data_IF_636438393367
#
_entry.id   IF_636438393367
#
_cell.length_a   1.000
_cell.length_b   1.000
_cell.length_c   1.000
_cell.angle_alpha   90.00
_cell.angle_beta   90.00
_cell.angle_gamma   90.00
#
_symmetry.space_group_name_H-M   'P 1'
#
loop_
_entity.id
_entity.type
_entity.pdbx_description
1 polymer ?
#
# COMPACT_ATOMS: atom_id res chain seq x y z
N UNK A 1 -4.91 -12.02 25.65
CA UNK A 1 -5.69 -13.66 25.78
C UNK A 1 -6.66 -13.66 24.66
N UNK A 2 -6.47 -14.60 23.67
CA UNK A 2 -7.45 -15.17 22.42
C UNK A 2 -8.59 -16.10 23.04
N UNK A 3 -9.78 -15.46 22.92
CA UNK A 3 -10.91 -16.07 23.86
C UNK A 3 -12.32 -16.17 23.08
N UNK A 4 -13.40 -16.48 23.57
CA UNK A 4 -15.11 -16.75 22.54
C UNK A 4 -14.61 -17.83 21.34
N UNK A 5 -13.84 -19.12 21.47
CA UNK A 5 -13.90 -19.93 20.72
C UNK A 5 -15.39 -20.76 20.79
N UNK A 6 -16.18 -20.96 19.82
CA UNK A 6 -17.17 -22.18 19.73
C UNK A 6 -16.48 -22.77 18.57
N UNK A 7 -17.04 -24.55 18.73
CA UNK A 7 -16.55 -25.30 17.55
C UNK A 7 -18.08 -25.03 16.70
N UNK A 8 -18.04 -25.07 15.30
CA UNK A 8 -19.13 -25.12 13.99
C UNK A 8 -19.06 -26.53 13.78
N UNK A 9 -20.79 -26.69 13.75
CA UNK A 9 -20.63 -28.26 13.38
C UNK A 9 -20.80 -29.02 12.00
N UNK A 10 -20.34 -27.59 11.35
CA UNK A 10 -20.41 -27.30 9.80
C UNK A 10 -19.05 -26.82 9.27
N UNK A 11 -18.10 -28.28 8.55
CA UNK A 11 -16.85 -28.02 8.72
C UNK A 11 -16.31 -27.14 7.38
N UNK A 12 -17.19 -26.80 6.40
CA UNK A 12 -17.90 -26.18 5.23
C UNK A 12 -18.06 -25.02 5.57
N UNK A 13 -18.21 -24.26 6.71
CA UNK A 13 -18.77 -22.61 7.26
C UNK A 13 -17.41 -21.99 7.93
N UNK A 14 -16.59 -22.29 7.64
CA UNK A 14 -15.26 -21.66 7.72
C UNK A 14 -15.52 -20.09 7.16
N UNK A 15 -14.71 -19.15 7.95
CA UNK A 15 -15.07 -17.92 7.76
C UNK A 15 -14.16 -17.34 6.51
N UNK A 16 -15.05 -16.75 5.76
CA UNK A 16 -14.17 -16.50 4.34
C UNK A 16 -13.86 -14.85 4.58
N UNK A 17 -12.96 -14.55 3.96
CA UNK A 17 -13.20 -12.54 3.68
C UNK A 17 -14.32 -11.89 2.84
N UNK A 18 -15.23 -11.38 3.28
CA UNK A 18 -16.16 -10.65 2.87
C UNK A 18 -17.83 -10.86 3.75
N UNK A 19 -18.06 -12.11 4.96
CA UNK A 19 -18.89 -12.66 5.52
C UNK A 19 -18.91 -11.24 6.75
N UNK A 20 -18.31 -10.60 6.75
CA UNK A 20 -18.73 -9.53 8.06
C UNK A 20 -19.67 -8.55 7.45
N UNK A 21 -20.51 -8.83 8.61
CA UNK A 21 -21.59 -7.33 8.21
C UNK A 21 -20.99 -5.58 8.67
N UNK A 22 -19.54 -5.73 8.93
CA UNK A 22 -19.26 -4.10 8.98
C UNK A 22 -18.42 -4.17 10.48
N UNK A 23 -17.42 -3.03 11.20
CA UNK A 23 -16.87 -2.65 12.02
C UNK A 23 -17.69 -1.55 12.77
N UNK A 24 -17.23 -1.74 14.15
CA UNK A 24 -17.56 -0.86 15.22
C UNK A 24 -16.76 -0.33 15.37
N UNK A 25 -16.56 1.12 15.05
CA UNK A 25 -15.54 1.92 15.48
C UNK A 25 -15.91 3.21 16.76
N UNK A 26 -15.29 3.08 17.97
CA UNK A 26 -15.00 4.05 18.45
C UNK A 26 -13.60 5.40 18.69
N UNK A 27 -14.06 6.22 18.55
CA UNK A 27 -12.62 7.53 17.72
C UNK A 27 -12.96 8.07 18.88
N UNK A 28 -11.73 8.74 19.25
CA UNK A 28 -11.53 10.19 19.79
C UNK A 28 -11.08 11.05 19.27
N UNK A 29 -11.16 12.30 18.96
CA UNK A 29 -11.14 13.69 18.61
C UNK A 29 -10.58 14.22 19.28
N UNK A 30 -9.02 15.04 19.57
CA UNK A 30 -8.12 16.29 19.83
C UNK A 30 -8.38 17.32 19.65
N UNK A 31 -7.86 18.33 20.02
CA UNK A 31 -7.76 19.45 19.33
C UNK A 31 -8.94 20.11 18.65
N UNK A 32 -9.95 19.52 18.99
CA UNK A 32 -11.16 20.61 18.47
C UNK A 32 -11.62 21.69 19.42
N UNK A 33 -11.36 22.86 18.22
CA UNK A 33 -12.16 24.48 18.53
C UNK A 33 -13.57 24.41 19.23
N UNK A 34 -13.51 25.03 19.92
CA UNK A 34 -15.00 25.52 20.90
C UNK A 34 -16.19 25.87 19.76
N UNK A 35 -17.16 25.15 19.61
CA UNK A 35 -18.80 25.02 19.16
C UNK A 35 -18.58 24.03 18.04
N UNK A 36 -17.84 23.01 17.58
CA UNK A 36 -17.64 22.22 16.41
C UNK A 36 -18.24 21.23 16.42
N UNK A 37 -18.98 20.76 17.82
CA UNK A 37 -19.91 19.46 18.37
C UNK A 37 -20.97 19.35 17.48
N UNK A 38 -21.70 20.67 16.77
CA UNK A 38 -22.73 20.63 15.79
C UNK A 38 -23.08 20.21 14.91
N UNK A 39 -21.44 20.28 13.95
CA UNK A 39 -21.48 19.77 12.91
C UNK A 39 -21.58 17.75 13.06
N UNK A 40 -21.16 17.08 14.05
CA UNK A 40 -20.95 15.58 14.21
C UNK A 40 -22.74 15.04 14.20
N UNK A 41 -23.57 15.64 14.38
CA UNK A 41 -25.16 15.58 14.05
C UNK A 41 -25.72 14.84 12.88
N UNK A 42 -24.98 15.47 11.86
CA UNK A 42 -25.28 15.67 10.67
C UNK A 42 -24.74 14.19 9.82
N UNK A 43 -23.71 13.81 10.66
CA UNK A 43 -23.51 12.14 10.55
C UNK A 43 -24.59 11.26 10.72
N UNK A 44 -25.43 11.47 11.84
CA UNK A 44 -26.48 10.46 12.17
C UNK A 44 -27.38 10.32 11.54
N UNK A 45 -27.80 11.61 10.94
CA UNK A 45 -28.80 12.05 10.42
C UNK A 45 -28.92 11.49 9.10
N UNK A 46 -27.96 12.07 8.55
CA UNK A 46 -27.51 11.86 6.54
C UNK A 46 -26.34 10.89 6.75
N UNK A 47 -25.50 10.78 7.12
CA UNK A 47 -24.59 9.88 7.14
C UNK A 47 -23.40 10.54 6.37
N UNK A 48 -22.74 9.74 5.46
CA UNK A 48 -21.40 10.55 5.29
C UNK A 48 -21.15 9.86 3.71
N UNK A 49 -20.44 10.51 3.01
CA UNK A 49 -19.75 10.32 1.32
C UNK A 49 -18.87 9.24 1.81
N UNK A 50 -18.98 8.11 1.16
CA UNK A 50 -18.41 6.52 1.32
C UNK A 50 -16.96 6.87 0.27
N UNK A 51 -16.18 7.35 0.95
CA UNK A 51 -15.14 7.85 0.08
C UNK A 51 -14.28 6.42 0.34
N UNK A 52 -13.18 6.49 -0.58
CA UNK A 52 -12.11 5.70 -0.68
C UNK A 52 -10.75 6.40 -0.08
N UNK A 53 -10.64 5.99 1.46
CA UNK A 53 -9.47 6.91 2.25
C UNK A 53 -8.20 6.97 1.49
N UNK A 54 -7.30 7.62 1.69
CA UNK A 54 -5.97 7.93 1.59
C UNK A 54 -4.81 6.89 1.29
N UNK A 55 -5.52 5.86 2.53
CA UNK A 55 -4.89 4.82 2.83
C UNK A 55 -4.70 3.59 1.74
N UNK A 56 -5.93 4.09 0.87
CA UNK A 56 -6.01 2.68 -0.05
C UNK A 56 -5.16 3.17 -1.48
N UNK A 57 -4.54 4.40 -1.30
CA UNK A 57 -3.85 5.27 -2.64
C UNK A 57 -2.25 4.86 -2.21
N UNK A 58 -2.17 4.62 -1.02
CA UNK A 58 -0.69 4.63 -1.10
C UNK A 58 0.11 5.86 -0.63
N UNK A 59 -0.73 6.72 0.16
CA UNK A 59 0.01 7.61 0.27
C UNK A 59 1.26 8.01 0.76
N UNK A 60 1.88 8.89 -0.51
CA UNK A 60 3.67 9.24 0.01
C UNK A 60 3.54 11.09 0.20
N UNK A 61 4.07 10.91 1.72
CA UNK A 61 4.05 11.86 2.84
C UNK A 61 4.99 13.26 2.02
N UNK A 62 6.10 12.31 0.95
CA UNK A 62 7.37 13.83 0.49
C UNK A 62 6.25 14.64 -0.15
N UNK A 63 5.66 13.60 -1.70
CA UNK A 63 4.89 14.72 -2.87
C UNK A 63 3.77 14.74 -2.64
N UNK A 64 2.82 13.92 -1.49
CA UNK A 64 1.52 13.91 -1.67
C UNK A 64 0.58 12.99 -2.54
N UNK A 65 0.98 12.53 -2.85
CA UNK A 65 0.81 11.87 -4.21
C UNK A 65 0.88 10.08 -4.38
N UNK A 66 -0.02 9.68 -4.92
CA UNK A 66 -0.10 8.16 -4.72
C UNK A 66 0.48 7.50 -5.54
N UNK A 67 1.26 6.62 -4.79
CA UNK A 67 1.77 5.43 -5.48
C UNK A 67 1.10 4.64 -6.61
N UNK A 68 -0.37 4.04 -6.05
CA UNK A 68 -1.17 3.11 -6.70
C UNK A 68 -1.72 4.13 -8.00
N UNK A 69 -2.04 5.04 -8.15
CA UNK A 69 -3.11 5.62 -8.82
C UNK A 69 -2.24 6.10 -10.27
N UNK A 70 -0.85 5.84 -9.46
CA UNK A 70 0.29 6.40 -10.89
C UNK A 70 0.40 5.30 -11.64
N UNK A 71 0.80 3.86 -10.55
CA UNK A 71 1.35 2.95 -11.28
C UNK A 71 -0.48 2.07 -11.93
N UNK A 72 -1.51 2.33 -11.52
CA UNK A 72 -2.57 1.92 -12.08
C UNK A 72 -2.79 2.41 -13.34
N UNK A 73 -2.80 3.85 -13.50
CA UNK A 73 -3.02 4.79 -14.61
C UNK A 73 -1.79 4.77 -15.64
N UNK A 74 -1.15 4.23 -15.47
CA UNK A 74 0.37 3.49 -16.51
C UNK A 74 0.45 2.52 -17.15
N UNK A 75 -0.71 1.04 -15.89
CA UNK A 75 -0.83 -0.13 -16.66
C UNK A 75 -2.14 0.09 -17.47
N UNK A 76 -2.99 0.74 -17.08
CA UNK A 76 -4.43 1.25 -17.77
C UNK A 76 -4.18 1.64 -19.36
N UNK A 77 -3.07 2.70 -19.52
CA UNK A 77 -2.53 3.29 -20.65
C UNK A 77 -1.46 2.35 -21.39
N UNK A 78 -1.00 1.01 -20.97
CA UNK A 78 -0.29 0.56 -21.44
C UNK A 78 1.18 1.27 -21.51
N UNK A 79 2.07 1.99 -20.59
CA UNK A 79 3.12 2.66 -20.28
C UNK A 79 3.39 1.67 -18.85
N UNK A 80 3.50 0.22 -19.29
CA UNK A 80 4.32 -0.54 -18.67
C UNK A 80 5.61 -0.29 -17.81
N UNK A 81 6.45 0.26 -18.63
CA UNK A 81 7.59 1.10 -18.08
C UNK A 81 7.40 1.72 -17.19
N UNK A 82 6.93 3.16 -17.17
CA UNK A 82 5.86 4.19 -16.41
C UNK A 82 5.32 3.30 -15.07
N UNK A 83 4.27 1.63 -15.65
CA UNK A 83 4.06 1.63 -14.56
C UNK A 83 5.22 0.62 -13.38
N UNK A 84 6.22 -0.29 -13.97
CA UNK A 84 7.45 -0.63 -12.97
C UNK A 84 8.03 0.77 -12.58
N UNK A 85 8.71 1.93 -12.89
CA UNK A 85 9.18 2.50 -12.71
C UNK A 85 8.39 3.05 -11.58
N UNK A 86 7.14 3.75 -11.31
CA UNK A 86 6.41 3.99 -10.24
C UNK A 86 5.99 3.08 -8.98
N UNK A 87 6.01 1.80 -9.46
CA UNK A 87 5.86 0.79 -8.17
C UNK A 87 6.93 0.50 -7.65
N UNK A 88 8.57 0.50 -8.07
CA UNK A 88 9.45 0.56 -7.58
C UNK A 88 9.53 1.90 -6.62
N UNK A 89 9.31 2.76 -6.92
CA UNK A 89 9.46 4.38 -6.62
C UNK A 89 9.66 4.05 -4.89
N UNK A 90 10.61 4.11 -4.36
CA UNK A 90 10.35 3.87 -2.50
C UNK A 90 9.59 5.18 -2.56
N UNK A 91 9.00 5.27 -0.90
CA UNK A 91 8.60 6.55 -0.16
C UNK A 91 9.61 7.05 0.26
N UNK A 92 9.01 8.54 0.39
CA UNK A 92 9.86 9.66 0.82
C UNK A 92 10.47 9.30 2.49
N UNK A 93 9.87 8.68 2.94
CA UNK A 93 10.17 8.37 4.31
C UNK A 93 11.07 7.09 4.73
N UNK A 94 11.14 6.00 3.33
CA UNK A 94 11.63 5.10 3.67
C UNK A 94 13.12 5.06 3.78
N UNK A 95 13.97 4.44 4.35
CA UNK A 95 15.27 4.44 5.02
C UNK A 95 16.10 2.95 4.65
N UNK A 96 15.23 2.09 4.15
CA UNK A 96 15.62 0.83 3.97
C UNK A 96 16.65 0.40 3.01
N UNK A 97 17.68 -0.76 3.07
CA UNK A 97 18.40 -0.70 2.18
C UNK A 97 18.00 -0.79 0.55
N UNK A 98 16.42 -1.47 0.40
CA UNK A 98 16.49 -2.05 -0.61
C UNK A 98 15.73 -0.61 -1.22
N UNK A 99 15.29 0.48 -0.47
CA UNK A 99 14.97 1.37 -1.08
C UNK A 99 15.94 2.34 -1.72
N UNK A 100 16.64 2.62 -1.05
CA UNK A 100 18.25 2.72 -1.84
C UNK A 100 18.59 2.51 -2.74
N UNK A 101 18.70 1.31 -3.27
CA UNK A 101 19.13 -0.05 -4.38
C UNK A 101 17.75 0.68 -5.58
N UNK A 102 16.79 1.20 -4.79
CA UNK A 102 15.54 1.21 -5.93
C UNK A 102 15.84 2.86 -6.28
N UNK A 103 16.27 3.55 -5.47
CA UNK A 103 16.99 4.81 -5.59
C UNK A 103 17.82 5.04 -6.60
N UNK A 104 18.94 4.30 -6.52
CA UNK A 104 20.12 4.02 -7.27
C UNK A 104 19.79 4.10 -8.66
N UNK A 105 18.66 2.77 -8.73
CA UNK A 105 18.26 2.12 -9.79
C UNK A 105 16.97 3.37 -10.66
N UNK A 106 16.69 3.70 -10.29
CA UNK A 106 15.85 5.44 -10.79
C UNK A 106 16.94 5.83 -11.58
N UNK A 107 17.25 6.53 -10.89
CA UNK A 107 18.89 7.30 -11.53
C UNK A 107 19.47 7.16 -12.29
N UNK A 108 19.95 5.54 -12.53
CA UNK A 108 21.08 5.09 -13.51
C UNK A 108 20.19 4.33 -14.63
N UNK A 109 19.42 3.83 -14.05
CA UNK A 109 18.77 2.84 -15.34
C UNK A 109 19.05 1.53 -14.91
N UNK A 110 20.45 0.49 -14.73
CA UNK A 110 21.09 -0.28 -14.39
C UNK A 110 20.57 -1.04 -13.50
N UNK A 111 19.35 -1.89 -14.28
CA UNK A 111 18.78 -2.92 -13.67
C UNK A 111 19.73 -4.48 -13.06
N UNK A 112 20.51 -4.57 -13.96
CA UNK A 112 21.40 -5.50 -13.53
C UNK A 112 22.01 -5.66 -11.87
N UNK A 113 22.60 -4.15 -12.21
CA UNK A 113 23.21 -3.64 -10.92
C UNK A 113 22.29 -3.97 -9.42
N UNK A 114 21.52 -3.28 -9.84
CA UNK A 114 20.45 -3.35 -8.97
C UNK A 114 19.29 -4.19 -8.35
N UNK A 115 19.37 -6.02 -9.43
CA UNK A 115 19.01 -7.07 -9.01
C UNK A 115 20.37 -7.52 -8.43
N UNK A 116 21.00 -7.52 -8.70
CA UNK A 116 22.45 -7.89 -7.76
C UNK A 116 22.57 -7.52 -6.59
N UNK A 117 22.44 -6.14 -6.37
CA UNK A 117 22.25 -5.83 -5.21
C UNK A 117 21.26 -6.06 -4.46
N UNK A 118 20.01 -6.34 -4.74
CA UNK A 118 18.57 -6.79 -4.02
C UNK A 118 19.09 -8.09 -3.53
N UNK A 119 19.37 -9.12 -4.26
CA UNK A 119 20.04 -10.36 -3.91
C UNK A 119 20.47 -10.25 -2.33
N UNK A 120 21.06 -9.42 -2.29
CA UNK A 120 22.32 -9.20 -1.11
C UNK A 120 21.76 -8.70 0.15
N UNK A 121 20.54 -7.57 -0.40
CA UNK A 121 20.03 -7.22 0.83
C UNK A 121 19.12 -8.18 1.27
N UNK A 122 19.05 -7.58 3.20
CA UNK A 122 18.41 -8.55 4.25
C UNK A 122 17.46 -8.07 4.66
N UNK A 123 16.27 -7.95 4.55
CA UNK A 123 15.24 -7.12 5.32
C UNK A 123 14.09 -7.62 5.76
N UNK A 124 13.05 -7.39 5.95
CA UNK A 124 11.95 -7.79 6.92
C UNK A 124 11.34 -8.13 6.63
N UNK A 125 11.23 -8.83 5.06
CA UNK A 125 9.52 -9.28 4.57
C UNK A 125 10.59 -9.29 2.92
N UNK A 126 11.30 -10.94 3.00
CA UNK A 126 11.78 -11.12 1.60
C UNK A 126 11.30 -11.63 0.34
N UNK A 127 9.28 -11.30 0.29
CA UNK A 127 8.50 -11.68 -0.37
C UNK A 127 8.55 -10.07 -1.29
N UNK A 128 8.44 -9.24 -0.94
CA UNK A 128 8.65 -8.36 -1.51
C UNK A 128 9.90 -7.94 -2.58
N UNK A 129 11.38 -8.22 -2.46
CA UNK A 129 12.39 -8.11 -2.49
C UNK A 129 12.94 -9.28 -4.00
N UNK A 130 12.17 -10.58 -3.58
CA UNK A 130 11.92 -11.46 -4.48
C UNK A 130 11.28 -10.71 -6.10
N UNK A 131 9.91 -9.94 -6.02
CA UNK A 131 9.56 -9.69 -7.08
C UNK A 131 10.29 -8.58 -7.26
N UNK A 132 10.86 -7.82 -6.78
CA UNK A 132 11.21 -6.29 -7.09
C UNK A 132 12.72 -7.25 -8.16
N UNK A 133 13.13 -7.87 -7.74
CA UNK A 133 14.05 -8.87 -8.30
C UNK A 133 13.79 -9.14 -9.65
N UNK A 134 12.46 -9.73 -9.68
CA UNK A 134 12.18 -10.48 -11.06
C UNK A 134 11.87 -8.99 -11.79
N UNK A 135 11.09 -8.21 -11.36
CA UNK A 135 10.62 -7.36 -12.42
C UNK A 135 11.94 -6.41 -12.99
N UNK A 136 12.80 -6.17 -12.24
CA UNK A 136 14.39 -5.40 -12.51
C UNK A 136 14.83 -6.27 -13.49
N UNK A 137 14.91 -7.72 -13.33
CA UNK A 137 15.51 -9.00 -14.17
C UNK A 137 14.81 -9.02 -15.96
N UNK A 138 13.52 -8.89 -15.94
CA UNK A 138 12.88 -8.93 -16.85
C UNK A 138 13.16 -7.36 -17.91
N UNK A 139 13.05 -5.96 -17.06
CA UNK A 139 12.99 -5.24 -17.65
C UNK A 139 14.58 -4.98 -18.01
N UNK A 140 15.45 -5.65 -17.97
CA UNK A 140 17.18 -5.99 -18.36
C UNK A 140 16.88 -6.48 -19.25
N UNK A 141 15.87 -7.77 -19.94
CA UNK A 141 15.91 -8.86 -20.96
C UNK A 141 15.39 -8.17 -21.95
N UNK A 142 14.01 -7.58 -21.65
CA UNK A 142 13.55 -6.53 -22.61
C UNK A 142 14.13 -5.40 -23.44
N UNK A 143 15.33 -6.02 -24.66
CA UNK A 143 15.19 -5.02 -25.74
C UNK A 143 14.44 -4.10 -26.78
#
# INVERSE_FOLDING_TARGET
SLDNFQLHQSPEKKFKCGTLYGNCFRIRLRGIEPGSSSEVGSLRDTGFINYFGLQRFGWDKGDGQSSHVRTGGAIITRDFRGAVRSYLRPLADDVSEDAEIRREWLETGDAERATKALSKASTRDNRDITLYQTMLSELATCR
#
